data_IF_331991556504
#
_entry.id   IF_331991556504
#
_cell.length_a   1.000
_cell.length_b   1.000
_cell.length_c   1.000
_cell.angle_alpha   90.00
_cell.angle_beta   90.00
_cell.angle_gamma   90.00
#
_symmetry.space_group_name_H-M   'P 1'
#
loop_
_entity.id
_entity.type
_entity.pdbx_description
1 polymer ?
#
# COMPACT_ATOMS: atom_id res chain seq x y z
N UNK A 1 -61.50 52.09 -14.72
CA UNK A 1 -60.54 52.80 -16.01
C UNK A 1 -60.02 54.19 -15.16
N UNK A 2 -58.67 53.68 -14.96
CA UNK A 2 -57.54 54.07 -15.13
C UNK A 2 -56.43 53.94 -16.38
N UNK A 3 -55.94 54.84 -16.74
CA UNK A 3 -54.90 54.29 -17.77
C UNK A 3 -53.22 54.72 -17.50
N UNK A 4 -52.49 54.21 -18.22
CA UNK A 4 -51.44 54.98 -18.49
C UNK A 4 -49.89 55.34 -17.50
N UNK A 5 -49.11 54.49 -18.20
CA UNK A 5 -47.93 54.53 -18.46
C UNK A 5 -46.97 53.40 -18.81
N UNK A 6 -46.06 53.61 -20.15
CA UNK A 6 -45.42 53.09 -20.61
C UNK A 6 -44.00 53.98 -20.49
N UNK A 7 -42.90 52.64 -19.12
CA UNK A 7 -41.57 53.34 -18.97
C UNK A 7 -40.69 52.23 -20.43
N UNK A 8 -40.11 52.46 -21.60
CA UNK A 8 -38.85 51.87 -22.37
C UNK A 8 -38.00 52.30 -21.31
N UNK A 9 -37.22 50.80 -20.67
CA UNK A 9 -35.75 50.65 -20.74
C UNK A 9 -34.88 50.07 -21.32
N UNK A 10 -34.45 50.67 -22.25
CA UNK A 10 -33.11 49.76 -23.00
C UNK A 10 -32.02 49.84 -22.08
N UNK A 11 -32.04 48.42 -20.76
CA UNK A 11 -30.65 48.74 -20.75
C UNK A 11 -29.25 47.61 -20.97
N UNK A 12 -28.69 47.33 -21.95
CA UNK A 12 -27.80 46.78 -22.79
C UNK A 12 -27.05 45.85 -21.01
N UNK A 13 -27.05 44.55 -21.22
CA UNK A 13 -25.98 43.87 -20.23
C UNK A 13 -25.64 42.88 -21.38
N UNK A 14 -24.56 43.23 -21.73
CA UNK A 14 -23.26 41.86 -22.13
C UNK A 14 -23.05 41.32 -21.69
N UNK A 15 -22.44 39.56 -21.86
CA UNK A 15 -22.02 38.82 -21.01
C UNK A 15 -22.10 38.70 -19.09
N UNK A 16 -22.52 37.29 -19.32
CA UNK A 16 -22.54 36.48 -18.49
C UNK A 16 -22.38 34.91 -19.27
N UNK A 17 -21.50 34.45 -20.55
CA UNK A 17 -21.39 33.11 -20.58
C UNK A 17 -20.46 32.89 -18.95
N UNK A 18 -21.39 32.00 -18.13
CA UNK A 18 -20.75 31.45 -17.09
C UNK A 18 -20.29 30.37 -17.69
N UNK A 19 -19.19 30.01 -17.86
CA UNK A 19 -18.24 28.62 -18.13
C UNK A 19 -18.61 28.28 -17.21
N UNK A 20 -19.70 27.08 -17.19
CA UNK A 20 -19.37 26.00 -16.48
C UNK A 20 -17.75 25.80 -16.40
N UNK A 21 -16.81 26.07 -15.44
CA UNK A 21 -16.01 25.88 -14.90
C UNK A 21 -15.06 24.15 -14.63
N UNK A 22 -14.85 23.17 -15.70
CA UNK A 22 -14.81 22.14 -15.52
C UNK A 22 -13.25 21.77 -14.90
N UNK A 23 -13.42 21.21 -13.47
CA UNK A 23 -12.44 20.87 -12.65
C UNK A 23 -11.75 19.10 -13.74
N UNK A 24 -11.82 18.65 -14.93
CA UNK A 24 -11.74 17.78 -14.96
C UNK A 24 -10.06 17.93 -15.90
N UNK A 25 -9.40 18.97 -16.07
CA UNK A 25 -8.41 18.81 -16.84
C UNK A 25 -7.09 18.36 -15.79
N UNK A 26 -6.99 19.16 -14.57
CA UNK A 26 -5.60 19.28 -13.18
C UNK A 26 -6.09 17.92 -13.05
N UNK A 27 -7.16 16.55 -12.66
CA UNK A 27 -7.40 15.64 -12.81
C UNK A 27 -6.90 14.69 -13.22
N UNK A 28 -7.15 14.91 -14.57
CA UNK A 28 -6.35 13.58 -15.66
C UNK A 28 -5.16 14.02 -15.76
N UNK A 29 -4.26 15.00 -15.55
CA UNK A 29 -3.06 15.41 -15.34
C UNK A 29 -1.95 15.06 -14.52
N UNK A 30 -3.17 15.02 -13.21
CA UNK A 30 -2.37 14.21 -11.87
C UNK A 30 -2.30 12.71 -11.54
N UNK A 31 -3.71 12.15 -12.60
CA UNK A 31 -3.60 10.86 -12.71
C UNK A 31 -2.80 10.11 -13.76
N UNK A 32 -2.54 10.75 -15.17
CA UNK A 32 -1.70 10.52 -16.16
C UNK A 32 -0.17 10.58 -15.13
N UNK A 33 0.47 11.81 -14.44
CA UNK A 33 1.31 11.54 -13.72
C UNK A 33 1.74 10.37 -13.08
N UNK A 34 0.85 10.28 -12.07
CA UNK A 34 0.64 9.60 -10.94
C UNK A 34 1.12 7.92 -11.63
N UNK A 35 -0.09 7.49 -12.52
CA UNK A 35 0.48 6.47 -13.34
C UNK A 35 1.88 6.59 -14.08
N UNK A 36 2.39 7.63 -14.28
CA UNK A 36 3.90 7.21 -15.15
C UNK A 36 4.82 7.58 -14.41
N UNK A 37 4.28 7.51 -13.08
CA UNK A 37 5.22 7.90 -11.63
C UNK A 37 5.45 6.25 -10.89
N UNK A 38 4.33 5.72 -11.30
CA UNK A 38 4.01 4.11 -10.27
C UNK A 38 4.52 3.41 -11.56
N UNK A 39 4.55 3.79 -12.80
CA UNK A 39 5.43 3.34 -14.16
C UNK A 39 6.43 3.46 -14.03
N UNK A 40 7.39 4.46 -13.62
CA UNK A 40 8.43 4.73 -13.37
C UNK A 40 9.23 4.28 -12.29
N UNK A 41 9.08 3.42 -10.94
CA UNK A 41 9.60 2.81 -10.06
C UNK A 41 10.75 1.60 -10.86
N UNK A 42 11.58 1.51 -11.03
CA UNK A 42 12.18 0.33 -11.61
C UNK A 42 12.80 -0.38 -10.44
N UNK A 43 12.26 -1.54 -9.76
CA UNK A 43 12.21 -2.41 -8.62
C UNK A 43 13.57 -3.50 -9.24
N UNK A 44 13.67 -3.57 -10.61
CA UNK A 44 14.50 -4.77 -11.39
C UNK A 44 15.81 -4.76 -10.33
N UNK A 45 16.60 -4.21 -9.57
CA UNK A 45 17.97 -4.07 -8.61
C UNK A 45 17.18 -4.89 -7.43
N UNK A 46 16.32 -4.59 -6.92
CA UNK A 46 15.79 -4.74 -6.07
C UNK A 46 15.48 -6.42 -6.06
N UNK A 47 14.80 -7.06 -7.41
CA UNK A 47 14.38 -8.52 -8.34
C UNK A 47 15.92 -9.28 -8.24
N UNK A 48 16.65 -9.10 -8.69
CA UNK A 48 18.11 -9.33 -9.08
C UNK A 48 18.41 -9.92 -7.69
N UNK A 49 18.64 -8.66 -6.71
CA UNK A 49 19.37 -8.85 -5.28
C UNK A 49 18.20 -9.62 -4.20
N UNK A 50 16.76 -9.75 -4.86
CA UNK A 50 16.19 -10.87 -3.93
C UNK A 50 16.37 -11.85 -4.61
N UNK A 51 16.48 -12.36 -5.75
CA UNK A 51 16.42 -13.53 -6.83
C UNK A 51 17.80 -14.47 -5.99
N UNK A 52 19.12 -13.63 -6.01
CA UNK A 52 20.47 -14.04 -5.51
C UNK A 52 20.11 -14.46 -3.89
N UNK A 53 19.31 -13.76 -3.18
CA UNK A 53 19.33 -14.19 -1.84
C UNK A 53 18.53 -15.11 -1.85
N UNK A 54 17.34 -15.52 -1.80
CA UNK A 54 16.59 -16.88 -2.28
C UNK A 54 17.21 -17.70 -2.72
N UNK A 55 18.42 -17.68 -3.84
CA UNK A 55 18.79 -18.97 -4.08
C UNK A 55 20.01 -19.28 -3.10
N UNK A 56 21.00 -17.79 -2.89
CA UNK A 56 21.47 -18.37 -1.20
C UNK A 56 21.05 -19.34 -0.06
N UNK A 57 20.10 -18.62 0.16
CA UNK A 57 19.39 -19.01 1.73
C UNK A 57 18.25 -20.58 0.91
N UNK A 58 18.21 -20.91 -0.25
CA UNK A 58 17.55 -22.24 -0.13
C UNK A 58 16.15 -21.81 -0.11
N UNK A 59 15.33 -20.52 -0.12
CA UNK A 59 14.00 -20.40 0.15
C UNK A 59 13.11 -20.12 -1.52
N UNK A 60 12.12 -19.88 -2.11
CA UNK A 60 11.26 -19.65 -2.98
C UNK A 60 12.11 -18.84 -4.05
N UNK A 61 11.97 -18.89 -5.40
CA UNK A 61 12.55 -18.35 -6.37
C UNK A 61 11.53 -18.37 -7.30
N UNK A 62 10.16 -18.32 -7.06
CA UNK A 62 9.16 -18.07 -8.12
C UNK A 62 8.90 -16.77 -7.99
N UNK A 63 8.74 -16.30 -6.73
CA UNK A 63 8.49 -14.52 -6.60
C UNK A 63 9.03 -14.33 -5.17
N UNK A 64 8.69 -13.03 -5.18
CA UNK A 64 8.89 -12.41 -4.07
C UNK A 64 7.69 -11.12 -3.65
N UNK A 65 7.46 -10.94 -2.34
CA UNK A 65 6.73 -9.72 -1.93
C UNK A 65 7.82 -8.77 -1.79
N UNK A 66 7.36 -7.63 -2.47
CA UNK A 66 7.87 -6.18 -2.20
C UNK A 66 6.94 -5.08 -1.21
N UNK A 67 7.49 -4.50 -0.32
CA UNK A 67 7.04 -3.65 0.55
C UNK A 67 7.59 -2.43 0.49
N UNK A 68 7.05 -1.13 -0.87
CA UNK A 68 7.94 -0.11 -1.33
C UNK A 68 6.90 0.76 0.10
N UNK A 69 7.36 1.72 1.23
CA UNK A 69 7.17 2.53 2.21
C UNK A 69 7.19 3.74 2.24
N UNK A 70 8.14 4.32 0.83
CA UNK A 70 8.18 5.61 0.11
C UNK A 70 7.02 6.10 -1.10
N UNK A 71 6.68 5.05 -1.22
CA UNK A 71 4.65 5.20 -1.80
C UNK A 71 4.09 5.36 -0.61
N UNK A 72 3.12 6.40 -0.82
CA UNK A 72 1.94 7.28 0.06
C UNK A 72 0.93 5.59 0.48
N UNK A 73 0.77 5.69 1.69
CA UNK A 73 0.49 4.74 2.17
C UNK A 73 -1.33 4.52 1.41
N UNK A 74 -2.12 5.51 0.88
CA UNK A 74 -3.30 5.27 0.34
C UNK A 74 -2.78 4.73 -1.29
N UNK A 75 -2.12 4.51 -1.71
CA UNK A 75 -1.64 3.49 -2.97
C UNK A 75 -1.00 2.26 -2.83
N UNK A 76 -1.08 1.45 -3.71
CA UNK A 76 -0.94 0.34 -3.96
C UNK A 76 1.15 0.32 -3.92
N UNK A 77 1.13 -0.46 -2.57
CA UNK A 77 2.61 -0.47 -2.42
C UNK A 77 3.03 -1.75 -2.03
N UNK A 78 2.65 -2.75 -2.16
CA UNK A 78 3.00 -3.99 -1.81
C UNK A 78 2.52 -4.80 -3.23
N UNK A 79 3.91 -5.52 -3.57
CA UNK A 79 3.85 -5.94 -5.36
C UNK A 79 4.28 -7.40 -4.90
N UNK A 80 3.64 -8.35 -5.81
CA UNK A 80 4.75 -9.64 -6.45
C UNK A 80 5.24 -9.60 -7.54
N UNK A 81 6.06 -9.56 -7.36
CA UNK A 81 7.35 -9.70 -8.58
C UNK A 81 7.63 -11.29 -8.42
N UNK A 82 7.38 -11.58 -9.93
CA UNK A 82 7.55 -12.98 -11.00
C UNK A 82 9.01 -13.54 -11.13
N UNK A 83 9.78 -13.85 -10.37
CA UNK A 83 11.11 -14.21 -10.94
C UNK A 83 10.97 -14.86 -12.51
N UNK A 84 10.20 -15.35 -12.72
CA UNK A 84 10.67 -15.69 -14.03
C UNK A 84 9.57 -14.76 -15.48
N UNK A 85 8.33 -14.06 -15.10
CA UNK A 85 8.39 -13.41 -15.85
C UNK A 85 8.92 -11.63 -15.76
N UNK A 86 9.71 -11.36 -14.92
CA UNK A 86 10.73 -10.83 -14.97
C UNK A 86 9.67 -8.84 -14.41
N UNK A 87 8.63 -9.40 -13.96
CA UNK A 87 8.10 -8.06 -13.71
C UNK A 87 7.01 -8.03 -12.17
N UNK A 88 6.20 -7.14 -12.15
CA UNK A 88 5.47 -7.18 -10.86
C UNK A 88 4.10 -7.64 -11.35
N UNK A 89 3.67 -8.57 -10.95
CA UNK A 89 2.21 -9.13 -11.64
C UNK A 89 1.10 -9.27 -10.57
N UNK A 90 1.28 -8.28 -9.58
CA UNK A 90 0.29 -7.93 -8.27
C UNK A 90 0.44 -7.04 -8.05
N UNK A 91 -0.59 -5.82 -7.15
CA UNK A 91 -0.19 -4.58 -6.57
C UNK A 91 -0.97 -4.50 -5.76
N UNK A 92 -0.81 -4.36 -4.57
CA UNK A 92 -1.90 -4.08 -3.46
C UNK A 92 -1.71 -3.07 -2.08
N UNK A 93 -2.99 -2.74 -2.00
CA UNK A 93 -2.82 -1.80 -0.32
C UNK A 93 -2.05 -2.34 0.65
N UNK A 94 -1.26 -1.81 1.59
CA UNK A 94 -0.83 -2.43 2.52
C UNK A 94 -0.58 -1.50 3.39
N UNK A 95 -0.63 -2.03 4.92
CA UNK A 95 -0.78 -0.53 6.20
C UNK A 95 0.67 -1.12 6.54
N UNK A 96 1.08 -0.01 7.47
CA UNK A 96 2.26 -0.03 8.48
C UNK A 96 1.58 0.41 10.03
N UNK A 97 2.74 0.49 10.18
CA UNK A 97 2.67 0.99 11.98
C UNK A 97 2.51 2.74 12.63
N UNK A 98 1.69 2.18 13.30
CA UNK A 98 1.13 3.91 13.38
C UNK A 98 1.85 4.80 14.70
N UNK A 99 3.12 3.91 14.89
CA UNK A 99 4.13 4.38 15.77
C UNK A 99 3.80 5.06 17.08
N UNK A 100 3.87 6.15 17.64
CA UNK A 100 3.22 6.78 18.91
C UNK A 100 2.14 7.19 18.12
N UNK A 101 0.99 7.59 17.27
CA UNK A 101 -0.03 7.71 16.66
C UNK A 101 -0.83 6.87 16.90
N UNK A 102 -2.22 6.91 17.34
CA UNK A 102 -3.39 6.21 17.42
C UNK A 102 -3.19 5.13 16.20
N UNK A 103 -3.68 4.08 16.10
CA UNK A 103 -3.87 3.21 15.36
C UNK A 103 -5.25 3.03 14.76
N UNK A 104 -5.49 2.58 13.56
CA UNK A 104 -6.41 2.42 12.52
C UNK A 104 -6.63 4.08 12.51
N UNK A 105 -5.91 5.27 12.11
CA UNK A 105 -5.71 6.60 11.72
C UNK A 105 -4.93 6.53 10.33
N UNK A 106 -4.54 7.47 9.75
CA UNK A 106 -3.34 7.61 8.89
C UNK A 106 -2.51 8.72 8.95
N UNK A 107 -1.84 8.94 10.26
CA UNK A 107 -1.30 10.59 10.24
C UNK A 107 0.02 10.17 9.96
N UNK A 108 0.40 9.18 9.10
CA UNK A 108 2.19 9.24 8.64
C UNK A 108 1.77 8.44 7.20
N UNK A 109 0.92 8.54 6.65
CA UNK A 109 0.36 7.89 5.24
C UNK A 109 1.57 8.64 4.23
N UNK A 110 2.46 9.68 4.33
CA UNK A 110 3.30 10.05 3.42
C UNK A 110 4.56 9.68 3.83
N UNK A 111 5.23 9.76 5.38
CA UNK A 111 6.49 9.38 5.64
C UNK A 111 6.00 8.69 7.63
N UNK A 112 6.54 7.37 7.01
CA UNK A 112 6.02 6.07 8.44
C UNK A 112 7.24 6.40 8.97
N UNK A 113 7.50 6.01 10.31
CA UNK A 113 8.74 5.67 11.10
C UNK A 113 8.55 4.49 11.17
N UNK A 114 10.02 3.61 11.36
CA UNK A 114 10.59 2.64 11.44
C UNK A 114 10.68 2.51 12.89
N UNK A 115 11.20 1.36 13.42
CA UNK A 115 11.83 0.84 14.51
C UNK A 115 11.83 -0.53 14.66
N UNK A 116 12.35 -1.41 15.37
CA UNK A 116 12.61 -2.73 15.37
C UNK A 116 12.56 -3.45 17.18
N UNK A 117 12.09 -1.97 17.56
CA UNK A 117 12.19 -2.67 19.63
C UNK A 117 10.65 -2.73 19.53
N UNK A 118 9.95 -3.44 20.97
CA UNK A 118 9.14 -3.89 21.25
C UNK A 118 8.45 -2.70 21.74
N UNK A 119 7.18 -2.40 21.38
CA UNK A 119 6.08 -1.67 21.54
C UNK A 119 6.19 -0.29 20.82
N UNK A 120 7.12 0.20 19.97
CA UNK A 120 7.20 0.87 19.10
C UNK A 120 5.99 1.11 18.48
N UNK A 121 5.22 0.03 18.12
CA UNK A 121 4.21 -0.34 16.99
C UNK A 121 4.37 0.42 15.50
N UNK A 122 5.88 0.18 15.34
CA UNK A 122 6.09 1.07 13.87
C UNK A 122 6.06 0.05 12.84
N UNK A 123 5.97 -0.26 11.89
CA UNK A 123 7.09 -1.36 11.02
C UNK A 123 8.56 -1.21 10.92
N UNK A 124 8.92 -2.39 10.30
CA UNK A 124 9.80 -2.38 10.37
C UNK A 124 11.08 -2.82 9.28
N UNK A 125 12.06 -2.22 8.68
CA UNK A 125 12.58 -2.24 7.51
C UNK A 125 13.81 -3.39 7.27
N UNK A 126 13.70 -4.36 5.70
CA UNK A 126 14.68 -5.26 5.42
C UNK A 126 13.68 -6.59 4.83
N UNK A 127 14.54 -7.50 5.23
CA UNK A 127 14.34 -8.97 4.75
C UNK A 127 14.01 -9.95 5.86
N UNK A 128 12.01 -10.42 5.56
CA UNK A 128 11.38 -11.27 6.32
C UNK A 128 11.33 -12.81 5.24
N UNK A 129 11.33 -13.65 6.50
CA UNK A 129 10.95 -15.10 5.47
C UNK A 129 9.36 -14.72 5.83
N UNK A 130 8.29 -14.92 4.88
CA UNK A 130 6.95 -15.63 5.27
C UNK A 130 7.23 -16.98 5.69
N UNK A 131 6.23 -17.33 6.63
CA UNK A 131 6.50 -18.87 7.45
C UNK A 131 5.53 -19.38 6.10
N UNK A 132 5.63 -20.70 5.71
CA UNK A 132 5.19 -21.68 4.98
C UNK A 132 3.60 -22.23 5.44
N UNK A 133 3.15 -22.16 6.57
CA UNK A 133 2.04 -22.49 6.97
C UNK A 133 1.28 -20.89 7.62
N UNK A 134 0.13 -20.73 7.04
CA UNK A 134 -1.27 -20.31 7.93
C UNK A 134 -1.23 -20.72 9.11
N UNK A 135 -1.33 -19.87 10.12
CA UNK A 135 -1.81 -19.64 11.72
C UNK A 135 -3.16 -19.48 11.67
N UNK A 136 -3.82 -20.12 12.95
CA UNK A 136 -4.86 -19.42 13.39
C UNK A 136 -4.69 -17.93 13.93
N UNK A 137 -5.74 -17.19 13.80
CA UNK A 137 -5.80 -15.96 14.94
C UNK A 137 -6.71 -15.88 15.75
N UNK A 138 -7.28 -15.78 16.97
CA UNK A 138 -8.27 -14.87 17.49
C UNK A 138 -8.75 -13.76 17.23
N UNK A 139 -8.16 -12.80 16.72
CA UNK A 139 -8.00 -11.33 16.24
C UNK A 139 -8.44 -11.26 14.89
N UNK A 140 -7.75 -12.03 14.04
CA UNK A 140 -7.54 -12.28 12.54
C UNK A 140 -8.09 -12.97 12.04
N UNK A 141 -8.37 -14.36 12.62
CA UNK A 141 -8.81 -15.45 11.98
C UNK A 141 -7.87 -16.54 11.57
N UNK A 142 -6.73 -16.37 10.70
CA UNK A 142 -6.02 -16.26 9.91
C UNK A 142 -4.41 -15.36 9.86
N UNK A 143 -3.59 -15.73 9.93
CA UNK A 143 -2.26 -15.23 9.72
C UNK A 143 -1.00 -15.68 9.14
N UNK A 144 0.04 -14.84 8.07
CA UNK A 144 1.08 -15.66 8.22
C UNK A 144 2.33 -15.27 8.88
N UNK A 145 3.57 -15.73 9.35
CA UNK A 145 3.91 -15.38 10.47
C UNK A 145 5.63 -14.52 9.49
N UNK A 146 6.03 -13.70 10.39
CA UNK A 146 7.01 -13.15 9.57
C UNK A 146 8.45 -13.09 10.61
N UNK A 147 9.42 -13.79 10.02
CA UNK A 147 10.72 -14.08 10.40
C UNK A 147 11.52 -13.03 9.76
N UNK A 148 11.87 -11.92 10.55
CA UNK A 148 13.31 -10.72 10.01
C UNK A 148 14.21 -11.51 10.35
N UNK A 149 15.21 -11.31 9.16
CA UNK A 149 16.29 -11.66 9.09
C UNK A 149 17.68 -10.67 9.04
N UNK A 150 17.45 -9.51 9.50
CA UNK A 150 18.58 -8.38 9.23
C UNK A 150 18.11 -7.67 10.27
N UNK A 151 19.40 -6.78 10.80
CA UNK A 151 19.15 -6.38 12.61
C UNK A 151 18.44 -4.92 12.41
N UNK A 152 17.59 -4.77 11.35
CA UNK A 152 16.11 -3.80 11.69
C UNK A 152 14.96 -4.49 11.52
N UNK A 153 14.77 -6.14 11.66
CA UNK A 153 13.75 -6.61 11.82
C UNK A 153 13.78 -8.02 12.51
N UNK A 154 15.10 -8.01 13.25
CA UNK A 154 15.36 -9.68 13.66
C UNK A 154 14.48 -9.73 15.19
N UNK A 155 13.90 -8.77 15.51
CA UNK A 155 12.91 -8.89 16.26
C UNK A 155 11.06 -9.21 16.10
N UNK A 156 10.82 -9.20 14.84
CA UNK A 156 9.66 -9.35 13.90
C UNK A 156 8.94 -10.32 14.65
N UNK A 157 9.63 -11.52 15.09
CA UNK A 157 8.28 -12.91 15.63
C UNK A 157 8.44 -12.32 17.05
N UNK A 158 9.22 -12.04 18.10
CA UNK A 158 8.87 -11.42 19.40
C UNK A 158 8.02 -10.40 19.27
N UNK A 159 7.82 -9.33 18.50
CA UNK A 159 6.83 -8.38 18.20
C UNK A 159 5.54 -8.66 17.49
N UNK A 160 5.40 -9.86 17.62
CA UNK A 160 4.22 -10.57 16.97
C UNK A 160 4.03 -10.19 14.93
N UNK A 161 4.77 -9.69 14.67
CA UNK A 161 4.89 -8.95 13.48
C UNK A 161 4.52 -9.90 12.38
N UNK A 162 3.44 -9.93 12.30
CA UNK A 162 2.83 -10.91 11.10
C UNK A 162 1.75 -9.76 9.61
N UNK A 163 1.53 -11.11 8.37
CA UNK A 163 0.57 -10.65 7.39
C UNK A 163 -0.94 -11.46 7.86
N UNK A 164 -1.65 -10.27 8.08
CA UNK A 164 -2.83 -10.48 8.60
C UNK A 164 -3.77 -9.87 8.11
N UNK A 165 -4.90 -10.37 7.50
CA UNK A 165 -6.15 -9.57 7.35
C UNK A 165 -6.80 -8.23 7.85
N UNK A 166 -7.27 -7.64 7.84
CA UNK A 166 -7.82 -6.61 8.46
C UNK A 166 -9.07 -5.74 7.73
N UNK A 167 -10.10 -5.88 8.08
CA UNK A 167 -11.48 -5.58 7.33
C UNK A 167 -11.97 -4.10 7.34
N UNK A 168 -11.08 -3.05 7.85
CA UNK A 168 -11.01 -1.85 7.68
C UNK A 168 -9.55 -1.17 6.69
N UNK A 169 -9.00 -2.42 5.89
CA UNK A 169 -8.45 -1.61 4.61
C UNK A 169 -9.22 -1.94 4.02
N UNK A 170 -9.42 -0.85 2.79
CA UNK A 170 -10.42 -0.80 1.60
C UNK A 170 -9.51 -1.17 0.30
N UNK A 171 -10.59 -1.92 -0.68
CA UNK A 171 -9.68 -2.87 -1.83
C UNK A 171 -9.00 -1.82 -2.82
N UNK A 172 -9.86 -0.42 -2.42
CA UNK A 172 -10.08 0.24 -3.65
C UNK A 172 -8.90 1.57 -3.06
N UNK A 173 -7.89 1.75 -3.99
CA UNK A 173 -7.14 3.41 -3.57
C UNK A 173 -7.52 3.91 -2.52
N UNK A 174 -7.79 4.62 -1.35
CA UNK A 174 -8.18 5.81 -0.56
C UNK A 174 -7.80 7.17 -0.82
N UNK A 175 -6.47 7.40 -2.05
CA UNK A 175 -5.82 8.56 -2.33
C UNK A 175 -6.50 9.66 -2.03
N UNK A 176 -6.51 10.93 -1.88
CA UNK A 176 -5.64 11.44 -1.02
C UNK A 176 -5.22 11.09 0.34
N UNK A 177 -6.39 9.99 1.22
CA UNK A 177 -6.30 9.64 2.36
C UNK A 177 -5.59 8.58 2.31
N UNK A 178 -4.95 7.93 3.66
CA UNK A 178 -4.10 6.86 3.56
C UNK A 178 -4.94 5.91 4.15
N UNK A 179 -4.30 4.09 4.17
CA UNK A 179 -5.36 3.11 4.40
C UNK A 179 -4.56 3.02 6.26
N UNK A 180 -5.69 2.53 6.94
CA UNK A 180 -5.79 2.78 8.21
C UNK A 180 -4.29 1.93 8.55
N UNK A 181 -3.58 2.63 9.99
CA UNK A 181 -2.10 2.73 10.40
C UNK A 181 -2.16 1.30 11.31
N UNK A 182 -1.72 0.08 11.37
CA UNK A 182 -1.31 -1.37 12.15
C UNK A 182 -0.85 -1.00 13.51
N UNK A 183 -0.33 -1.74 14.60
CA UNK A 183 0.96 -1.64 15.24
C UNK A 183 2.08 -2.07 14.61
N UNK A 184 2.47 -2.02 13.48
CA UNK A 184 3.73 -2.61 12.65
C UNK A 184 3.58 -3.73 11.64
N UNK A 185 2.13 -4.02 11.75
CA UNK A 185 2.29 -5.54 10.77
C UNK A 185 1.67 -4.94 9.45
N UNK A 186 2.10 -5.28 8.34
CA UNK A 186 1.24 -5.91 7.34
C UNK A 186 0.29 -5.84 7.43
N UNK A 187 -0.81 -4.96 7.56
CA UNK A 187 -2.16 -5.47 7.22
C UNK A 187 -3.21 -5.40 6.00
N UNK A 188 -3.77 -6.01 5.06
CA UNK A 188 -4.43 -5.99 4.23
C UNK A 188 -5.97 -6.61 3.90
N UNK A 189 -6.34 -6.11 3.00
CA UNK A 189 -8.08 -6.22 2.47
C UNK A 189 -8.23 -7.82 3.62
N UNK A 190 -9.42 -8.67 3.48
CA UNK A 190 -9.54 -9.78 3.29
C UNK A 190 -9.30 -10.58 2.14
N UNK A 191 -9.84 -9.63 0.94
CA UNK A 191 -9.66 -10.24 -0.44
C UNK A 191 -8.61 -10.29 -0.51
N UNK A 192 -7.65 -9.41 -0.57
CA UNK A 192 -6.36 -9.70 -0.90
C UNK A 192 -5.60 -10.54 -0.18
N UNK A 193 -5.84 -10.90 1.16
CA UNK A 193 -5.38 -11.78 1.98
C UNK A 193 -5.58 -13.06 1.43
N UNK A 194 -6.42 -13.56 0.97
CA UNK A 194 -7.17 -14.65 0.25
C UNK A 194 -6.21 -14.81 -1.04
N UNK A 195 -5.98 -13.97 -2.13
CA UNK A 195 -5.02 -14.09 -2.72
C UNK A 195 -3.48 -14.26 -2.69
N UNK A 196 -3.29 -13.50 -1.63
CA UNK A 196 -1.93 -14.35 -0.63
C UNK A 196 -2.06 -15.31 -0.89
N UNK A 197 -2.92 -15.89 0.44
CA UNK A 197 -2.81 -17.00 0.70
C UNK A 197 -2.44 -18.30 -0.57
N UNK A 198 -3.71 -17.93 -1.17
CA UNK A 198 -3.40 -18.89 -2.81
C UNK A 198 -2.61 -18.95 -3.45
N UNK A 199 -1.42 -17.80 -3.57
CA UNK A 199 -0.03 -17.93 -4.12
C UNK A 199 0.77 -17.88 -3.09
N UNK A 200 0.67 -18.21 -1.94
CA UNK A 200 1.90 -18.48 -0.66
C UNK A 200 1.68 -20.23 -0.71
N UNK A 201 0.58 -20.86 -0.80
CA UNK A 201 0.49 -22.01 -0.50
C UNK A 201 0.87 -23.29 -1.65
N UNK A 202 1.30 -21.98 -3.09
CA UNK A 202 1.65 -23.06 -4.13
C UNK A 202 2.33 -23.25 -4.12
N UNK A 203 3.61 -22.68 -3.29
CA UNK A 203 5.42 -22.61 -3.50
C UNK A 203 5.57 -23.49 -2.44
N UNK A 204 4.85 -24.06 -1.27
CA UNK A 204 5.83 -25.48 -0.57
C UNK A 204 6.76 -24.84 0.49
N UNK A 205 7.43 -23.38 0.15
CA UNK A 205 8.67 -23.17 1.27
C UNK A 205 8.23 -21.78 1.49
N UNK A 206 9.60 -21.07 2.06
CA UNK A 206 9.51 -19.47 2.88
C UNK A 206 9.57 -18.72 1.65
N UNK A 207 8.60 -17.76 1.48
CA UNK A 207 8.68 -16.86 0.41
C UNK A 207 9.75 -15.77 1.12
N UNK A 208 10.39 -14.72 0.06
CA UNK A 208 11.00 -13.64 0.67
C UNK A 208 9.68 -12.24 0.53
N UNK A 209 9.63 -11.34 1.67
CA UNK A 209 9.28 -10.63 2.00
C UNK A 209 10.45 -9.40 1.93
N UNK A 210 10.08 -8.41 1.14
CA UNK A 210 11.30 -7.13 1.33
C UNK A 210 10.52 -5.95 1.69
N UNK A 211 10.74 -5.22 2.90
CA UNK A 211 10.31 -3.61 3.24
C UNK A 211 11.24 -3.06 3.02
N UNK A 212 11.26 -2.05 1.87
CA UNK A 212 12.50 -0.55 1.82
C UNK A 212 11.42 0.69 1.72
N UNK A 213 12.27 1.70 2.04
CA UNK A 213 12.18 2.49 2.18
C UNK A 213 13.45 3.61 1.26
N UNK A 214 13.41 3.74 -0.02
CA UNK A 214 14.30 3.71 -0.80
C UNK A 214 14.48 5.85 -0.94
#
# INVERSE_FOLDING_TARGET
MKKLKIFLFVSVIFFLGRAYFMPKAENLDKEKQEIKEQQARDYKKYAEEALLYCKKNKISTDFFVLIDFSIHSGKKRMFIWDFKKDKITDSFLVSHGCGSQPTAKDYSKEKPAFSNQPNSHSSSLGKYWIGTKKVPSPSFGEKYLLYGKEKTNNNALKRDIVIHPWSIIPDEEPYPSGVPESWGCPAVSPDVFKVLDEKFQSVGKNILLWAIYP
#
